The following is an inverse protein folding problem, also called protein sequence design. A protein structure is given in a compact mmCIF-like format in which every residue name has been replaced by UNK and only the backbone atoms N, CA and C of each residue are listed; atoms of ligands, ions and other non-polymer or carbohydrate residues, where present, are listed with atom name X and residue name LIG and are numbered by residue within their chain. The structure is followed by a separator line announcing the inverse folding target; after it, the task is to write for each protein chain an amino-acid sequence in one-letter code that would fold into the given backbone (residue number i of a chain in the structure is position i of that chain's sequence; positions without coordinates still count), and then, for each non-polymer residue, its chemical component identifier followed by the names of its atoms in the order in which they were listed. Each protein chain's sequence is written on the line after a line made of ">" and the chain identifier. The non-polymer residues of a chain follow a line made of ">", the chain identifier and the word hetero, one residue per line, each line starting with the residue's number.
data_IF_015386631619
#
_entry.id   IF_015386631619
#
_cell.length_a   1.000
_cell.length_b   1.000
_cell.length_c   1.000
_cell.angle_alpha   90.00
_cell.angle_beta   90.00
_cell.angle_gamma   90.00
#
_symmetry.space_group_name_H-M   'P 1'
#
loop_
_entity.id
_entity.type
_entity.pdbx_description
1 polymer ?
#
# COMPACT_ATOMS: atom_id res chain seq x y z
N UNK A 1 7.88 -10.91 -6.03
CA UNK A 1 6.84 -10.15 -4.94
C UNK A 1 6.44 -8.57 -5.10
N UNK A 2 5.38 -8.34 -5.07
CA UNK A 2 5.26 -6.90 -6.01
C UNK A 2 5.26 -5.89 -4.57
N UNK A 3 5.33 -5.60 -3.51
CA UNK A 3 5.93 -5.27 -1.89
C UNK A 3 7.39 -5.00 -2.13
N UNK A 4 7.94 -6.06 -2.39
CA UNK A 4 9.02 -5.89 -2.37
C UNK A 4 9.67 -5.19 -3.69
N UNK A 5 9.19 -5.50 -4.50
CA UNK A 5 9.54 -4.50 -5.94
C UNK A 5 9.10 -3.10 -5.57
N UNK A 6 8.05 -2.82 -4.62
CA UNK A 6 7.80 -1.69 -4.82
C UNK A 6 9.28 -1.04 -3.53
N UNK A 7 9.34 -1.45 -3.02
CA UNK A 7 10.28 -0.99 -1.93
C UNK A 7 11.61 -0.79 -2.41
N UNK A 8 12.10 -2.11 -3.03
CA UNK A 8 13.26 -1.45 -3.45
C UNK A 8 13.57 -0.48 -4.44
N UNK A 9 12.83 -0.58 -5.40
CA UNK A 9 12.62 0.81 -6.59
C UNK A 9 12.60 1.68 -5.75
N UNK A 10 11.74 2.27 -4.48
CA UNK A 10 11.33 3.03 -4.25
C UNK A 10 12.99 3.83 -3.10
N UNK A 11 13.85 2.71 -2.66
CA UNK A 11 15.04 2.95 -2.20
C UNK A 11 15.80 3.51 -3.42
N UNK A 12 16.02 2.87 -4.02
CA UNK A 12 16.77 3.02 -5.29
C UNK A 12 17.05 4.60 -5.76
N UNK A 13 15.84 4.92 -5.82
CA UNK A 13 15.00 6.17 -6.78
C UNK A 13 15.44 6.97 -5.41
N UNK A 14 15.37 7.38 -4.40
CA UNK A 14 14.96 7.99 -3.52
C UNK A 14 16.65 8.56 -2.85
N UNK A 15 17.38 7.46 -2.63
CA UNK A 15 18.60 7.48 -2.31
C UNK A 15 19.48 8.36 -3.25
N UNK A 16 19.09 8.36 -4.62
CA UNK A 16 20.27 8.97 -4.80
C UNK A 16 20.05 10.26 -4.89
N UNK A 17 21.28 10.96 -4.08
CA UNK A 17 21.05 11.93 -4.12
C UNK A 17 21.36 13.31 -5.37
N UNK A 18 21.73 12.52 -6.35
CA UNK A 18 21.76 14.01 -7.37
C UNK A 18 20.11 14.27 -8.06
N UNK A 19 18.93 13.53 -7.58
CA UNK A 19 17.90 13.69 -7.87
C UNK A 19 17.10 14.17 -6.60
N UNK A 20 17.30 13.67 -5.45
CA UNK A 20 16.59 14.49 -4.58
C UNK A 20 17.46 14.75 -3.51
N UNK A 21 17.59 16.00 -3.20
CA UNK A 21 18.35 16.42 -2.81
C UNK A 21 18.61 16.49 -0.62
N UNK A 22 19.76 16.74 -0.47
CA UNK A 22 20.50 15.73 1.05
C UNK A 22 19.02 17.06 1.70
N UNK A 23 18.79 17.89 1.53
CA UNK A 23 18.00 19.16 2.72
C UNK A 23 16.25 18.31 2.52
N UNK A 24 16.35 17.77 1.95
CA UNK A 24 14.53 16.82 1.79
C UNK A 24 14.70 15.44 2.69
N UNK A 25 16.06 15.14 3.33
CA UNK A 25 16.22 13.90 3.33
C UNK A 25 15.34 13.28 4.43
N UNK A 26 14.73 14.49 5.53
CA UNK A 26 13.61 14.32 6.62
C UNK A 26 12.60 14.55 6.49
N UNK A 27 12.47 15.48 5.71
CA UNK A 27 10.70 15.65 4.63
C UNK A 27 10.39 15.24 3.62
N UNK A 28 11.24 14.51 3.19
CA UNK A 28 10.02 13.84 2.34
C UNK A 28 11.04 12.66 1.69
N UNK A 29 12.31 11.92 1.37
CA UNK A 29 13.18 11.21 1.31
C UNK A 29 12.00 10.03 2.38
N UNK A 30 12.96 10.24 4.04
CA UNK A 30 12.48 9.34 4.84
C UNK A 30 11.03 8.95 4.74
N UNK A 31 9.58 10.00 4.80
CA UNK A 31 8.62 9.77 4.43
C UNK A 31 7.84 8.58 3.12
N UNK A 32 8.72 8.71 2.14
CA UNK A 32 8.40 8.04 1.05
C UNK A 32 9.23 6.54 1.40
N UNK A 33 9.93 6.72 1.97
CA UNK A 33 10.53 5.54 2.49
C UNK A 33 10.22 4.38 3.45
N UNK A 34 9.68 5.05 4.35
CA UNK A 34 8.43 4.84 5.41
C UNK A 34 7.20 4.33 4.74
N UNK A 35 6.72 5.05 4.09
CA UNK A 35 5.43 4.77 3.50
C UNK A 35 5.55 3.52 2.67
N UNK A 36 6.60 3.00 2.19
CA UNK A 36 6.75 2.14 0.66
C UNK A 36 6.72 0.68 2.09
N UNK A 37 7.56 0.72 3.15
CA UNK A 37 8.04 -0.45 4.01
C UNK A 37 6.58 -0.61 4.76
N UNK A 38 5.84 0.55 5.47
CA UNK A 38 4.44 0.04 5.97
C UNK A 38 3.76 -0.35 5.29
N UNK A 39 3.33 -0.30 4.27
CA UNK A 39 2.78 -0.79 2.88
C UNK A 39 3.03 -2.32 3.22
N UNK A 40 3.84 -2.94 2.85
CA UNK A 40 4.29 -3.99 3.23
C UNK A 40 4.05 -4.76 4.47
N UNK A 41 4.81 -4.15 6.28
CA UNK A 41 4.32 -4.31 6.86
C UNK A 41 2.65 -4.16 7.49
N UNK A 42 1.98 -3.63 7.30
CA UNK A 42 0.36 -3.61 7.61
C UNK A 42 -0.28 -4.69 6.81
N UNK A 43 -0.09 -5.29 5.21
CA UNK A 43 -0.35 -6.11 4.46
C UNK A 43 0.48 -7.63 5.14
N UNK A 44 1.45 -7.65 6.03
CA UNK A 44 1.78 -9.15 6.61
C UNK A 44 0.97 -8.94 7.50
N UNK A 45 0.98 -8.13 8.18
CA UNK A 45 0.44 -7.98 10.02
C UNK A 45 -1.18 -8.14 9.50
N UNK A 46 -1.71 -8.19 8.42
CA UNK A 46 -2.93 -8.26 8.02
C UNK A 46 -3.32 -9.61 7.78
N UNK A 47 -2.29 -10.46 6.98
CA UNK A 47 -2.30 -11.53 6.56
C UNK A 47 -2.46 -12.61 7.49
N UNK A 48 -1.89 -12.19 8.95
CA UNK A 48 -1.44 -13.14 10.29
C UNK A 48 -2.61 -13.27 10.44
N UNK A 49 -4.03 -12.50 10.44
CA UNK A 49 -5.25 -12.34 11.19
C UNK A 49 -5.96 -13.71 10.53
N UNK A 50 -6.92 -14.01 11.54
CA UNK A 50 -7.89 -15.08 11.43
C UNK A 50 -9.07 -14.34 10.71
N UNK A 51 -9.35 -14.82 9.57
CA UNK A 51 -10.92 -14.19 9.05
C UNK A 51 -11.95 -14.93 9.75
N UNK A 52 -11.67 -16.04 10.39
CA UNK A 52 -12.81 -16.87 10.75
C UNK A 52 -12.75 -16.05 12.66
N UNK A 53 -12.22 -15.39 13.16
CA UNK A 53 -12.35 -14.34 14.10
C UNK A 53 -13.43 -13.09 13.73
N UNK A 54 -13.96 -12.57 14.37
CA UNK A 54 -14.82 -11.13 14.45
C UNK A 54 -13.77 -10.47 14.30
N UNK A 55 -13.39 -10.29 15.61
CA UNK A 55 -12.00 -9.22 16.50
C UNK A 55 -11.37 -9.18 15.12
N UNK A 56 -10.21 -10.39 14.72
CA UNK A 56 -9.36 -10.18 13.95
C UNK A 56 -9.27 -10.06 12.39
N UNK A 57 -10.73 -10.49 12.01
CA UNK A 57 -11.32 -9.86 10.94
C UNK A 57 -11.81 -8.39 10.39
N UNK A 58 -11.88 -7.75 11.62
CA UNK A 58 -12.36 -6.30 11.57
C UNK A 58 -10.73 -5.61 11.71
N UNK A 59 -10.35 -5.91 12.21
CA UNK A 59 -8.28 -5.21 12.54
C UNK A 59 -7.91 -6.07 11.14
N UNK A 60 -8.20 -6.74 10.23
CA UNK A 60 -7.51 -7.35 9.16
C UNK A 60 -8.24 -6.20 8.36
N UNK A 61 -9.28 -5.91 8.29
CA UNK A 61 -10.16 -4.79 7.24
C UNK A 61 -9.79 -3.81 7.42
N UNK A 62 -9.30 -3.08 8.65
CA UNK A 62 -8.22 -1.75 8.71
C UNK A 62 -7.29 -2.11 8.39
N UNK A 63 -6.72 -2.83 8.53
CA UNK A 63 -4.85 -3.03 7.87
C UNK A 63 -5.13 -2.98 6.64
N UNK A 64 -5.63 -3.55 5.89
CA UNK A 64 -5.84 -3.67 4.82
C UNK A 64 -6.53 -2.18 3.85
N UNK A 65 -7.23 -1.38 4.60
CA UNK A 65 -7.90 0.26 4.17
C UNK A 65 -6.98 0.62 4.44
N UNK A 66 -6.02 0.90 5.56
CA UNK A 66 -4.86 1.66 5.95
C UNK A 66 -4.02 1.67 4.87
N UNK A 67 -2.92 -0.04 4.49
CA UNK A 67 -2.45 0.10 3.56
C UNK A 67 -2.56 0.67 2.23
N UNK A 68 -4.00 1.01 2.02
CA UNK A 68 -4.76 1.12 0.62
C UNK A 68 -4.54 2.96 0.49
N UNK A 69 -4.59 3.36 1.85
CA UNK A 69 -4.68 4.89 1.94
C UNK A 69 -3.25 5.17 1.68
N UNK A 70 -2.26 4.34 2.06
CA UNK A 70 -0.93 4.61 1.92
C UNK A 70 -0.38 4.35 0.97
N UNK A 71 -0.61 3.37 -0.18
CA UNK A 71 -0.81 3.37 -0.98
C UNK A 71 -1.11 4.92 -1.94
N UNK A 72 -1.92 5.22 -2.02
CA UNK A 72 -2.60 6.64 -1.99
C UNK A 72 -1.93 7.99 -2.02
N UNK A 73 -1.16 7.81 -0.74
CA UNK A 73 -0.27 9.05 -0.26
C UNK A 73 0.91 8.71 -1.08
N UNK A 74 1.57 7.08 -1.28
CA UNK A 74 2.91 7.23 -2.03
C UNK A 74 2.84 7.82 -3.39
N UNK A 75 1.20 7.67 -3.97
CA UNK A 75 1.09 8.09 -4.92
C UNK A 75 1.46 9.29 -5.27
N UNK A 76 0.95 10.51 -4.16
CA UNK A 76 0.82 11.49 -4.02
C UNK A 76 2.25 11.97 -4.35
N UNK A 77 3.04 11.29 -2.85
CA UNK A 77 4.70 11.43 -3.25
C UNK A 77 5.30 11.44 -4.02
N UNK A 78 5.07 10.60 -5.33
CA UNK A 78 5.55 10.28 -6.24
C UNK A 78 5.05 11.66 -7.63
N UNK A 79 4.27 11.29 -7.31
CA UNK A 79 3.43 12.66 -8.03
C UNK A 79 4.31 14.29 -8.15
N UNK A 80 4.66 14.31 -6.47
CA UNK A 80 5.32 15.62 -5.83
C UNK A 80 6.69 15.94 -6.59
N UNK A 81 7.42 14.20 -6.32
CA UNK A 81 8.51 14.29 -6.82
C UNK A 81 8.76 15.06 -8.64
N UNK A 82 7.75 14.55 -8.64
CA UNK A 82 8.18 14.81 -10.53
C UNK A 82 7.83 16.34 -10.38
N UNK A 83 6.58 16.63 -10.06
CA UNK A 83 6.64 17.92 -9.75
C UNK A 83 7.49 19.16 -9.57
N UNK A 84 8.37 18.53 -8.87
CA UNK A 84 9.56 19.43 -7.82
C UNK A 84 10.95 19.15 -8.39
N UNK A 85 10.64 18.35 -9.83
CA UNK A 85 11.46 18.38 -10.40
C UNK A 85 12.73 16.95 -10.04
N UNK A 86 12.51 16.79 -9.32
CA UNK A 86 13.55 15.50 -8.40
C UNK A 86 13.16 14.08 -9.77
N UNK A 87 12.26 13.99 -10.31
CA UNK A 87 12.27 12.59 -11.20
C UNK A 87 11.53 12.88 -12.45
N UNK A 88 11.90 11.99 -13.51
CA UNK A 88 11.44 12.28 -15.13
C UNK A 88 10.11 12.22 -15.22
N UNK A 89 9.31 12.49 -16.14
CA UNK A 89 7.80 12.05 -16.49
C UNK A 89 8.05 10.50 -16.48
N UNK A 90 8.80 9.85 -17.48
CA UNK A 90 8.96 8.44 -17.11
C UNK A 90 9.32 7.94 -16.36
N UNK A 91 10.01 8.05 -15.14
CA UNK A 91 9.99 7.74 -13.41
C UNK A 91 8.86 7.52 -12.98
N UNK A 92 8.49 8.43 -13.04
CA UNK A 92 7.32 9.04 -12.33
C UNK A 92 6.14 7.54 -12.81
N UNK A 93 5.92 7.33 -14.07
CA UNK A 93 4.92 6.32 -14.36
C UNK A 93 5.56 5.51 -14.28
N UNK A 94 6.72 4.70 -14.47
CA UNK A 94 7.12 3.23 -13.74
C UNK A 94 6.75 3.32 -12.60
N UNK A 95 7.51 4.35 -11.62
CA UNK A 95 7.08 4.33 -10.30
C UNK A 95 6.15 4.20 -9.90
N UNK A 96 5.08 5.20 -10.55
CA UNK A 96 3.59 4.79 -9.57
C UNK A 96 3.14 3.72 -10.32
N UNK A 97 3.18 2.99 -11.59
CA UNK A 97 2.78 1.47 -11.94
C UNK A 97 2.91 0.68 -11.00
N UNK A 98 4.38 0.72 -10.18
CA UNK A 98 4.21 -0.39 -9.21
C UNK A 98 3.78 -0.05 -7.84
N UNK A 99 3.74 1.71 -7.78
CA UNK A 99 2.65 1.60 -6.68
C UNK A 99 1.30 0.72 -6.73
N UNK A 100 0.75 1.37 -8.15
CA UNK A 100 -0.47 0.69 -8.53
C UNK A 100 -0.95 -0.51 -8.75
N UNK A 101 0.35 -1.33 -8.96
CA UNK A 101 0.25 -2.65 -8.47
C UNK A 101 -0.47 -3.69 -7.33
N UNK A 102 0.25 -2.73 -6.30
CA UNK A 102 0.77 -3.27 -4.92
C UNK A 102 -1.09 -2.77 -4.64
N UNK A 103 -1.57 -1.44 -4.87
CA UNK A 103 -2.45 -0.90 -4.39
C UNK A 103 -4.12 -1.80 -5.24
N UNK A 104 -3.89 -2.45 -6.22
CA UNK A 104 -4.65 -3.21 -6.83
C UNK A 104 -4.80 -4.48 -6.51
N UNK A 105 -3.57 -5.21 -5.82
CA UNK A 105 -3.41 -6.11 -5.40
C UNK A 105 -3.95 -6.15 -3.88
N UNK A 106 -4.30 -5.37 -3.03
CA UNK A 106 -4.35 -5.02 -1.87
C UNK A 106 -5.82 -4.87 -1.65
N UNK A 107 -6.57 -3.85 -2.71
CA UNK A 107 -7.86 -3.81 -3.11
C UNK A 107 -8.62 -5.16 -3.46
N UNK A 108 -8.28 -5.96 -4.56
CA UNK A 108 -8.41 -6.81 -4.48
C UNK A 108 -9.03 -8.06 -3.35
N UNK A 109 -7.83 -8.33 -2.97
CA UNK A 109 -7.60 -9.04 -1.55
C UNK A 109 -8.68 -8.77 -0.65
N UNK A 110 -8.82 -7.15 -0.01
CA UNK A 110 -9.97 -7.19 0.79
C UNK A 110 -11.14 -7.42 0.26
N UNK A 111 -11.51 -7.35 -1.25
CA UNK A 111 -12.64 -7.34 -2.10
C UNK A 111 -13.18 -9.29 -1.53
N UNK A 112 -11.99 -9.76 -1.90
CA UNK A 112 -12.09 -11.49 -1.62
C UNK A 112 -12.53 -11.36 -0.38
N UNK A 113 -11.58 -11.35 0.50
CA UNK A 113 -12.31 -11.26 2.05
C UNK A 113 -13.58 -11.11 2.65
N UNK A 114 -14.08 -9.63 1.88
CA UNK A 114 -15.83 -9.63 1.92
C UNK A 114 -16.69 -10.12 1.43
N UNK A 115 -15.95 -11.25 0.35
CA UNK A 115 -16.77 -12.15 -0.51
C UNK A 115 -16.81 -13.13 0.10
N UNK A 116 -15.99 -13.59 1.25
CA UNK A 116 -16.02 -15.37 1.56
C UNK A 116 -16.62 -14.91 2.96
N UNK A 117 -16.63 -13.83 3.49
CA UNK A 117 -17.66 -13.67 4.79
C UNK A 117 -18.78 -13.87 4.38
N UNK A 118 -19.40 -12.68 3.44
CA UNK A 118 -20.79 -12.73 3.12
C UNK A 118 -21.07 -14.41 2.49
N UNK A 119 -20.26 -15.32 1.85
CA UNK A 119 -20.61 -16.24 1.77
C UNK A 119 -20.35 -17.58 3.15
N UNK A 120 -19.69 -17.13 4.23
CA UNK A 120 -19.61 -17.84 4.90
C UNK A 120 -21.10 -17.51 6.31
N UNK A 121 -21.72 -16.69 5.50
CA UNK A 121 -22.95 -16.19 6.67
C UNK A 121 -24.13 -16.23 6.15
N UNK A 122 -24.46 -16.98 4.79
CA UNK A 122 -25.58 -16.35 4.41
C UNK A 122 -26.72 -17.66 4.87
N UNK A 123 -26.40 -18.48 6.00
CA UNK A 123 -27.67 -19.43 6.51
C UNK A 123 -27.93 -18.01 7.92
N UNK A 124 -27.18 -17.36 8.54
CA UNK A 124 -27.24 -16.41 9.38
C UNK A 124 -28.02 -15.39 8.86
N UNK A 125 -27.80 -14.84 7.92
CA UNK A 125 -28.27 -13.85 6.87
C UNK A 125 -30.09 -14.25 6.37
N UNK A 126 -30.17 -15.56 6.27
CA UNK A 126 -30.97 -16.06 5.71
C UNK A 126 -32.80 -16.03 7.54
N UNK A 127 -31.57 -16.01 7.72
CA UNK A 127 -32.84 -16.33 9.07
C UNK A 127 -33.09 -14.61 9.94
N UNK A 128 -32.35 -14.42 9.45
CA UNK A 128 -32.95 -12.52 9.93
C UNK A 128 -33.86 -12.14 9.39
N UNK A 129 -33.87 -12.17 7.62
CA UNK A 129 -34.21 -11.95 6.46
C UNK A 129 -35.75 -12.52 6.74
#
# INVERSE_FOLDING_TARGET
>A
MKCKDLIKHTFTITNSTERFPKKYRFTLVNRIQEKAVDIYEMTLEANELDLRQADEHRQRQRLQAKALTYCKELLFFIELSQEMGFISMKSCEYWSKLALEVKYMIAAWKKRDLSLIHISEPTRHSLIS
#
